data_IF_266456621263
#
_entry.id   IF_266456621263
#
_cell.length_a   1.000
_cell.length_b   1.000
_cell.length_c   1.000
_cell.angle_alpha   90.00
_cell.angle_beta   90.00
_cell.angle_gamma   90.00
#
_symmetry.space_group_name_H-M   'P 1'
#
loop_
_entity.id
_entity.type
_entity.pdbx_description
1 polymer ?
#
# COMPACT_ATOMS: atom_id res chain seq x y z
N UNK A 1 -3.08 2.00 -9.30
CA UNK A 1 -4.42 1.30 -9.98
C UNK A 1 -3.35 0.31 -10.39
N UNK A 2 -4.35 -0.79 -9.73
CA UNK A 2 -3.49 -2.31 -10.18
C UNK A 2 -3.47 -2.38 -12.00
N UNK A 3 -2.28 -2.86 -12.06
CA UNK A 3 -1.70 -3.23 -13.45
C UNK A 3 -1.90 -1.91 -14.32
N UNK A 4 -1.44 -0.93 -13.86
CA UNK A 4 -1.05 0.73 -14.53
C UNK A 4 0.40 1.27 -13.67
N UNK A 5 0.00 1.35 -12.08
CA UNK A 5 1.70 2.32 -11.26
C UNK A 5 2.30 0.96 -11.18
N UNK A 6 2.93 0.41 -12.17
CA UNK A 6 4.25 -0.25 -11.89
C UNK A 6 5.22 0.37 -12.01
N UNK A 7 6.32 -0.32 -12.11
CA UNK A 7 7.94 0.05 -11.42
C UNK A 7 8.22 0.91 -12.98
N UNK A 8 7.63 1.01 -14.51
CA UNK A 8 8.07 1.55 -15.22
C UNK A 8 7.25 2.76 -15.81
N UNK A 9 5.73 2.42 -15.33
CA UNK A 9 5.16 3.71 -14.71
C UNK A 9 5.60 4.73 -14.20
N UNK A 10 6.14 4.64 -12.82
CA UNK A 10 6.67 4.51 -11.89
C UNK A 10 8.01 5.84 -12.39
N UNK A 11 9.18 5.09 -12.98
CA UNK A 11 9.82 5.56 -13.68
C UNK A 11 9.87 6.84 -14.31
N UNK A 12 8.40 6.98 -15.77
CA UNK A 12 8.35 7.55 -16.40
C UNK A 12 7.57 8.84 -15.79
N UNK A 13 6.47 8.45 -14.79
CA UNK A 13 6.26 9.72 -13.97
C UNK A 13 7.38 10.60 -13.40
N UNK A 14 8.03 10.07 -12.85
CA UNK A 14 9.69 10.83 -11.86
C UNK A 14 10.47 11.54 -13.38
N UNK A 15 10.66 10.80 -14.39
CA UNK A 15 11.18 11.79 -15.73
C UNK A 15 10.13 12.91 -15.70
N UNK A 16 8.91 13.11 -15.89
CA UNK A 16 8.17 14.44 -15.59
C UNK A 16 8.12 14.99 -14.91
N UNK A 17 8.29 14.85 -13.18
CA UNK A 17 8.45 15.33 -12.37
C UNK A 17 9.43 14.66 -11.19
N UNK A 18 9.97 15.51 -10.64
CA UNK A 18 11.08 14.92 -9.56
C UNK A 18 10.16 15.35 -7.90
N UNK A 19 8.95 16.28 -8.01
CA UNK A 19 8.37 16.57 -7.28
C UNK A 19 7.27 15.74 -6.37
N UNK A 20 6.46 15.04 -7.63
CA UNK A 20 5.54 14.24 -7.04
C UNK A 20 6.04 13.09 -6.18
N UNK A 21 4.95 13.06 -5.18
CA UNK A 21 4.94 11.24 -4.77
C UNK A 21 4.35 10.47 -5.27
N UNK A 22 5.08 9.43 -5.40
CA UNK A 22 4.50 8.11 -6.50
C UNK A 22 3.99 7.16 -5.51
N UNK A 23 2.82 6.31 -6.12
CA UNK A 23 2.51 5.33 -5.55
C UNK A 23 2.81 4.18 -6.84
N UNK A 24 2.76 3.03 -5.56
CA UNK A 24 2.78 1.58 -6.39
C UNK A 24 1.50 1.43 -6.59
N UNK A 25 1.35 0.13 -7.43
CA UNK A 25 -0.02 -0.50 -7.32
C UNK A 25 -0.45 -1.12 -6.62
N UNK A 26 -1.84 -1.17 -6.20
CA UNK A 26 -2.28 -1.92 -4.64
C UNK A 26 -2.00 -3.37 -4.48
N UNK A 27 -1.10 -3.81 -3.06
CA UNK A 27 -0.39 -5.32 -3.22
C UNK A 27 -1.41 -5.28 -2.11
N UNK A 28 -1.96 -6.71 -1.58
CA UNK A 28 -3.05 -7.05 -0.83
C UNK A 28 -1.85 -7.91 -0.21
N UNK A 29 -2.54 -7.45 1.59
CA UNK A 29 -1.40 -8.24 2.57
C UNK A 29 -1.18 -9.74 2.53
N UNK A 30 -2.33 -10.76 1.74
CA UNK A 30 -2.05 -12.07 1.75
C UNK A 30 -1.34 -12.64 0.54
N UNK A 31 -1.05 -11.34 -0.91
CA UNK A 31 0.01 -11.60 -1.40
C UNK A 31 1.69 -11.50 -0.87
N UNK A 32 1.68 -10.56 -0.28
CA UNK A 32 3.03 -10.43 0.58
C UNK A 32 3.30 -11.40 1.23
N UNK A 33 2.42 -11.92 2.56
CA UNK A 33 2.36 -12.79 3.67
C UNK A 33 2.62 -13.95 2.79
N UNK A 34 1.74 -14.70 2.18
CA UNK A 34 1.61 -16.01 1.95
C UNK A 34 1.85 -16.20 0.16
N UNK A 35 2.15 -15.16 -0.46
CA UNK A 35 2.32 -15.56 -1.78
C UNK A 35 3.96 -15.04 -1.95
N UNK A 36 4.19 -15.62 -3.28
CA UNK A 36 5.60 -14.97 -3.83
C UNK A 36 5.30 -13.25 -4.29
N UNK A 37 4.69 -12.63 -3.74
CA UNK A 37 4.71 -11.15 -4.32
C UNK A 37 5.89 -10.19 -4.05
N UNK A 38 7.09 -10.57 -3.78
CA UNK A 38 8.18 -9.72 -3.36
C UNK A 38 8.73 -8.79 -4.46
N UNK A 39 8.35 -9.50 -5.74
CA UNK A 39 8.80 -8.43 -7.35
C UNK A 39 7.69 -7.67 -7.13
N UNK A 40 6.54 -7.29 -6.55
CA UNK A 40 5.81 -6.63 -6.85
C UNK A 40 6.14 -5.49 -5.77
N UNK A 41 7.13 -5.57 -4.81
CA UNK A 41 7.16 -4.40 -3.93
C UNK A 41 8.56 -4.09 -3.75
N UNK A 42 9.23 -4.35 -5.15
CA UNK A 42 10.27 -4.07 -5.88
C UNK A 42 10.08 -2.51 -6.69
N UNK A 43 11.56 -1.51 -6.17
CA UNK A 43 11.33 -0.75 -6.57
C UNK A 43 13.09 0.14 -6.15
N UNK A 44 13.16 1.65 -6.94
CA UNK A 44 14.33 1.67 -7.52
C UNK A 44 14.21 3.06 -6.57
N UNK A 45 14.62 3.02 -4.83
CA UNK A 45 14.83 4.31 -4.23
C UNK A 45 15.53 5.27 -4.51
N UNK A 46 16.89 5.18 -5.38
CA UNK A 46 17.54 6.32 -5.83
C UNK A 46 16.87 6.86 -6.97
N UNK A 47 15.55 6.32 -7.93
CA UNK A 47 15.00 6.72 -8.74
C UNK A 47 13.29 7.15 -8.26
N UNK A 48 12.59 6.60 -7.57
CA UNK A 48 11.60 6.80 -7.64
C UNK A 48 11.28 7.34 -6.56
N UNK A 49 11.94 7.60 -5.34
CA UNK A 49 11.28 8.11 -3.56
C UNK A 49 11.19 9.95 -3.99
N UNK A 50 10.30 10.62 -3.57
CA UNK A 50 9.31 9.70 -2.68
C UNK A 50 8.52 8.82 -2.76
N UNK A 51 7.80 7.66 -2.78
CA UNK A 51 7.02 6.71 -3.17
C UNK A 51 6.72 6.21 -1.86
N UNK A 52 4.89 5.82 -2.14
CA UNK A 52 4.07 5.35 -1.06
C UNK A 52 3.57 3.83 -1.69
N UNK A 53 4.31 2.79 -0.48
CA UNK A 53 3.41 1.57 -1.14
C UNK A 53 2.14 1.55 -0.38
N UNK A 54 1.14 1.11 -1.30
CA UNK A 54 -0.14 0.74 -1.00
C UNK A 54 -1.25 -0.19 -0.93
N UNK A 55 -1.09 -0.41 0.36
CA UNK A 55 -1.98 -2.06 0.74
C UNK A 55 -3.49 -2.38 0.44
N UNK A 56 -3.65 -3.14 0.44
CA UNK A 56 -5.28 -3.96 0.33
C UNK A 56 -5.43 -4.66 1.67
N UNK A 57 -5.90 -5.06 2.38
CA UNK A 57 -6.14 -5.90 3.78
C UNK A 57 -7.15 -5.26 4.81
N UNK A 58 -7.90 -6.17 5.79
CA UNK A 58 -9.30 -6.04 6.60
C UNK A 58 -8.62 -6.42 7.75
N UNK A 59 -7.26 -6.93 7.82
CA UNK A 59 -6.55 -7.77 9.11
C UNK A 59 -5.33 -7.07 9.94
N UNK A 60 -5.58 -6.07 11.01
CA UNK A 60 -4.57 -5.53 11.73
C UNK A 60 -3.16 -5.67 11.88
N UNK A 61 -3.60 -7.00 11.81
CA UNK A 61 -1.83 -7.96 12.04
C UNK A 61 -1.26 -8.00 10.64
N UNK A 62 -1.61 -8.30 10.07
CA UNK A 62 -1.14 -9.09 8.97
C UNK A 62 -0.87 -7.24 8.01
N UNK A 63 -1.61 -6.25 8.27
CA UNK A 63 -1.07 -4.63 7.84
C UNK A 63 0.07 -4.43 8.78
N UNK A 64 0.21 -4.46 10.00
CA UNK A 64 1.44 -4.24 10.73
C UNK A 64 2.50 -4.90 10.40
N UNK A 65 2.55 -6.22 9.83
CA UNK A 65 3.93 -7.09 9.51
C UNK A 65 4.12 -6.51 7.76
N UNK A 66 2.94 -5.95 7.11
CA UNK A 66 3.12 -5.81 5.63
C UNK A 66 3.95 -3.96 5.59
N UNK A 67 3.58 -3.68 6.76
CA UNK A 67 4.19 -2.19 6.95
C UNK A 67 5.57 -2.22 7.60
N UNK A 68 6.31 -3.46 8.15
CA UNK A 68 6.73 -3.44 9.00
C UNK A 68 8.02 -3.45 7.76
N UNK A 69 7.38 -4.45 6.85
CA UNK A 69 8.51 -4.97 5.82
C UNK A 69 8.32 -4.11 4.73
N UNK A 70 7.47 -3.03 4.16
CA UNK A 70 7.65 -1.92 3.71
C UNK A 70 8.98 -0.79 3.95
N UNK A 71 8.98 -0.38 5.51
CA UNK A 71 9.68 0.52 6.01
C UNK A 71 11.38 -0.41 5.90
N UNK A 72 11.27 -1.77 5.98
CA UNK A 72 12.52 -1.90 6.23
C UNK A 72 12.76 -2.50 4.46
N UNK A 73 11.95 -2.14 3.09
CA UNK A 73 12.66 -2.15 2.07
C UNK A 73 12.77 -0.49 1.36
N UNK A 74 12.15 0.67 2.77
CA UNK A 74 12.72 1.93 2.43
C UNK A 74 11.79 2.91 1.81
N UNK A 75 10.15 2.19 1.80
CA UNK A 75 9.55 3.08 1.35
C UNK A 75 9.63 4.57 2.56
N UNK A 76 8.41 5.31 1.68
CA UNK A 76 8.89 6.84 2.12
C UNK A 76 7.44 6.78 3.17
N UNK A 77 6.62 6.01 2.64
CA UNK A 77 4.91 6.44 3.41
C UNK A 77 3.87 5.09 3.10
N UNK A 78 3.73 4.56 3.83
CA UNK A 78 2.49 3.03 3.32
C UNK A 78 0.93 4.04 3.48
N UNK A 79 0.49 3.62 2.49
CA UNK A 79 -1.09 4.08 1.93
C UNK A 79 -2.23 2.75 2.44
N UNK A 80 -2.99 2.83 2.67
CA UNK A 80 -3.83 1.64 3.29
C UNK A 80 -5.54 1.96 1.91
N UNK A 81 -5.96 1.66 0.81
CA UNK A 81 -6.50 1.93 0.18
C UNK A 81 -7.99 1.01 0.81
N UNK A 82 -9.02 2.06 0.81
CA UNK A 82 -10.36 2.32 1.43
C UNK A 82 -11.00 2.49 0.02
N UNK A 83 -11.21 3.22 -0.86
CA UNK A 83 -11.84 3.59 -2.13
C UNK A 83 -12.04 2.75 -2.82
N UNK A 84 -11.19 0.83 -3.25
CA UNK A 84 -11.35 0.55 -4.47
C UNK A 84 -12.94 -0.48 -4.64
N UNK A 85 -13.78 -0.24 -5.53
CA UNK A 85 -15.07 -1.00 -5.39
C UNK A 85 -14.88 -2.28 -6.24
N UNK A 86 -13.93 -2.93 -6.49
CA UNK A 86 -13.97 -4.45 -7.80
C UNK A 86 -14.13 -5.07 -6.43
N UNK A 87 -14.79 -6.11 -7.81
CA UNK A 87 -15.19 -7.14 -7.10
C UNK A 87 -14.51 -8.34 -5.93
N UNK A 88 -13.03 -8.47 -6.66
CA UNK A 88 -11.80 -8.93 -6.24
C UNK A 88 -11.90 -8.13 -4.86
N UNK A 89 -11.68 -6.98 -4.76
CA UNK A 89 -11.19 -6.32 -3.47
C UNK A 89 -13.08 -6.64 -2.41
N UNK A 90 -13.98 -6.94 -2.98
CA UNK A 90 -15.14 -6.64 -2.09
C UNK A 90 -15.28 -8.30 -1.35
N UNK A 91 -14.85 -9.45 -2.37
CA UNK A 91 -14.80 -10.80 -1.98
C UNK A 91 -13.69 -11.04 -0.88
N UNK A 92 -12.83 -10.31 -0.74
CA UNK A 92 -11.27 -9.96 0.09
C UNK A 92 -11.90 -9.58 1.53
N UNK A 93 -13.18 -8.91 1.36
CA UNK A 93 -13.55 -7.76 2.71
C UNK A 93 -12.34 -6.56 2.90
N UNK A 94 -12.43 -5.68 1.92
CA UNK A 94 -11.37 -4.51 2.20
C UNK A 94 -11.44 -3.44 0.69
N UNK A 95 -11.40 -2.46 0.97
CA UNK A 95 -10.95 -1.51 -0.26
C UNK A 95 -12.34 -0.64 0.09
N UNK A 96 -13.41 -0.13 -0.54
CA UNK A 96 -14.43 0.27 -0.39
C UNK A 96 -15.18 -0.43 0.43
N UNK A 97 -15.49 -1.17 0.78
CA UNK A 97 -16.07 -2.29 1.96
C UNK A 97 -15.98 -1.97 3.46
N UNK A 98 -14.13 -1.81 3.55
CA UNK A 98 -14.13 -1.35 4.87
C UNK A 98 -14.84 -0.12 5.28
N UNK A 99 -15.06 1.53 4.30
CA UNK A 99 -15.60 2.24 4.96
C UNK A 99 -16.86 2.24 5.74
N UNK A 100 -17.76 1.16 5.21
CA UNK A 100 -18.90 0.93 6.29
C UNK A 100 -18.50 0.66 8.05
N UNK A 101 -17.08 0.21 7.85
CA UNK A 101 -16.88 -0.39 9.36
C UNK A 101 -15.93 0.49 10.20
N UNK A 102 -16.07 1.98 10.43
CA UNK A 102 -15.23 2.90 10.75
C UNK A 102 -14.33 2.30 12.02
N UNK A 103 -14.82 1.53 12.64
CA UNK A 103 -14.18 1.00 13.98
C UNK A 103 -13.26 -0.22 13.60
N UNK A 104 -13.17 -1.12 12.44
CA UNK A 104 -12.27 -1.78 11.88
C UNK A 104 -11.03 -1.05 11.07
N UNK A 105 -11.56 0.06 10.32
CA UNK A 105 -10.35 1.28 9.90
C UNK A 105 -9.58 1.53 10.77
N UNK A 106 -9.93 2.29 11.95
CA UNK A 106 -9.40 2.69 12.78
C UNK A 106 -8.19 1.54 13.55
N UNK A 107 -8.89 0.59 13.83
CA UNK A 107 -8.07 -0.71 14.43
C UNK A 107 -6.64 -0.75 13.26
N UNK A 108 -7.11 -1.02 11.80
CA UNK A 108 -6.06 -1.08 10.45
C UNK A 108 -4.83 0.08 11.12
N UNK A 109 -5.38 0.89 10.82
CA UNK A 109 -4.65 2.44 10.77
C UNK A 109 -3.65 2.56 12.13
N UNK A 110 -4.43 2.37 13.35
CA UNK A 110 -3.68 2.35 14.26
C UNK A 110 -2.49 1.22 14.71
N UNK A 111 -2.87 -0.14 13.93
CA UNK A 111 -1.78 -1.46 14.22
C UNK A 111 -0.94 -0.54 13.19
N UNK A 112 -1.00 -0.72 12.03
CA UNK A 112 0.15 0.35 11.08
C UNK A 112 0.69 1.24 11.58
N UNK A 113 0.38 2.18 12.39
CA UNK A 113 0.83 3.63 12.73
C UNK A 113 2.09 3.21 14.23
N UNK A 114 1.46 1.42 14.91
CA UNK A 114 2.01 1.67 15.83
C UNK A 114 3.46 0.45 15.38
N UNK A 115 3.22 0.30 14.40
CA UNK A 115 4.42 -1.08 13.60
C UNK A 115 5.29 -0.12 12.92
N UNK A 116 5.53 1.18 12.49
CA UNK A 116 6.36 2.23 11.96
C UNK A 116 6.51 3.44 12.26
N UNK A 117 7.64 3.65 12.08
CA UNK A 117 8.37 5.26 11.92
C UNK A 117 7.91 5.71 11.11
N UNK A 118 7.94 5.52 9.75
CA UNK A 118 7.00 6.67 8.40
C UNK A 118 5.59 6.75 8.56
N UNK A 119 5.47 7.68 8.00
CA UNK A 119 4.11 8.18 7.88
C UNK A 119 2.87 7.09 7.11
N UNK A 120 1.68 6.93 7.74
CA UNK A 120 0.35 6.19 7.64
C UNK A 120 -0.49 6.58 6.99
N UNK A 121 -1.09 6.54 5.70
CA UNK A 121 -2.30 7.26 5.15
C UNK A 121 -3.33 6.41 4.73
N UNK A 122 -4.40 7.08 4.20
CA UNK A 122 -5.55 6.18 3.71
C UNK A 122 -5.86 6.80 2.43
N UNK A 123 -6.45 6.30 1.55
CA UNK A 123 -6.98 6.29 0.37
C UNK A 123 -8.54 5.92 -0.01
N UNK A 124 -9.17 7.04 0.02
CA UNK A 124 -10.92 6.55 0.18
C UNK A 124 -10.94 7.15 -2.04
#
# INVERSE_FOLDING_TARGET
MMQCTDIHDRYLMRLITKKSFLYTEMVTTGAIIHGNATHQLEFNKSIESPVALQLGGSNPDELAKCSEIAESMGYDEINLNLGCPSERVQKGSFGACLMIEPKLVQRCLSAMKQSVSIPVTAKC
#
